data_IF_903604889342
#
_entry.id   IF_903604889342
#
_cell.length_a   1.000
_cell.length_b   1.000
_cell.length_c   1.000
_cell.angle_alpha   90.00
_cell.angle_beta   90.00
_cell.angle_gamma   90.00
#
_symmetry.space_group_name_H-M   'P 1'
#
loop_
_entity.id
_entity.type
_entity.pdbx_description
1 polymer ?
#
# COMPACT_ATOMS: atom_id res chain seq x y z
N UNK A 1 20.81 1.41 -77.05
CA UNK A 1 20.95 2.73 -76.09
C UNK A 1 20.65 1.94 -74.81
N UNK A 2 21.41 1.85 -73.77
CA UNK A 2 21.20 2.19 -72.30
C UNK A 2 20.96 0.68 -71.61
N UNK A 3 21.54 0.05 -70.60
CA UNK A 3 22.78 -0.08 -70.00
C UNK A 3 22.82 -1.35 -68.89
N UNK A 4 24.01 -1.44 -68.51
CA UNK A 4 24.01 -2.86 -67.35
C UNK A 4 24.40 -2.01 -66.21
N UNK A 5 24.58 -2.15 -65.16
CA UNK A 5 24.14 -3.77 -64.42
C UNK A 5 23.10 -3.54 -63.05
N UNK A 6 23.14 -4.54 -62.18
CA UNK A 6 24.13 -5.50 -61.55
C UNK A 6 23.21 -6.56 -60.80
N UNK A 7 24.06 -7.45 -59.96
CA UNK A 7 23.70 -8.52 -58.71
C UNK A 7 24.15 -7.43 -57.54
N UNK A 8 23.78 -8.40 -56.13
CA UNK A 8 23.29 -9.65 -55.69
C UNK A 8 22.20 -9.51 -54.22
N UNK A 9 21.37 -10.64 -53.99
CA UNK A 9 21.80 -10.40 -52.48
C UNK A 9 19.92 -10.51 -51.27
N UNK A 10 20.05 -11.60 -50.55
CA UNK A 10 19.87 -11.90 -49.48
C UNK A 10 17.83 -10.94 -48.83
N UNK A 11 17.65 -11.93 -48.39
CA UNK A 11 17.17 -11.55 -46.93
C UNK A 11 15.64 -12.75 -46.46
N UNK A 12 15.99 -13.10 -45.11
CA UNK A 12 15.58 -14.20 -44.60
C UNK A 12 16.41 -13.92 -43.26
N UNK A 13 15.72 -14.25 -41.66
CA UNK A 13 14.19 -13.77 -41.55
C UNK A 13 13.83 -12.66 -41.16
N UNK A 14 12.22 -12.59 -41.14
CA UNK A 14 12.07 -11.07 -39.72
C UNK A 14 11.67 -12.31 -38.43
N UNK A 15 12.45 -11.81 -37.34
CA UNK A 15 12.81 -11.89 -36.17
C UNK A 15 11.71 -10.65 -35.82
N UNK A 16 10.54 -10.78 -35.42
CA UNK A 16 9.99 -9.25 -34.69
C UNK A 16 10.62 -9.25 -33.32
N UNK A 17 11.54 -9.16 -33.44
CA UNK A 17 12.25 -7.82 -31.68
C UNK A 17 10.72 -6.85 -31.96
N UNK A 18 10.47 -6.87 -30.41
CA UNK A 18 9.47 -6.67 -29.98
C UNK A 18 10.52 -5.36 -29.62
N UNK A 19 10.81 -4.19 -29.54
CA UNK A 19 11.32 -2.80 -29.46
C UNK A 19 10.42 -2.18 -28.58
N UNK A 20 10.36 -2.47 -27.28
CA UNK A 20 9.64 -1.41 -26.29
C UNK A 20 10.69 -0.51 -26.07
N UNK A 21 9.92 1.17 -26.36
CA UNK A 21 11.30 2.07 -25.83
C UNK A 21 11.27 2.55 -24.83
N UNK A 22 12.47 2.45 -23.77
CA UNK A 22 12.99 2.89 -22.83
C UNK A 22 11.81 4.21 -22.06
N UNK A 23 11.25 4.78 -23.42
CA UNK A 23 10.61 6.39 -23.02
C UNK A 23 8.94 6.25 -22.66
N UNK A 24 8.75 4.89 -23.36
CA UNK A 24 7.42 4.57 -23.13
C UNK A 24 7.32 4.16 -21.67
N UNK A 25 8.07 2.86 -21.17
CA UNK A 25 8.39 2.54 -19.50
C UNK A 25 8.83 3.87 -18.46
N UNK A 26 9.04 5.29 -19.14
CA UNK A 26 9.45 6.20 -17.62
C UNK A 26 8.32 7.38 -17.86
N UNK A 27 6.97 7.39 -19.18
CA UNK A 27 5.74 7.82 -19.20
C UNK A 27 4.70 7.13 -18.65
N UNK A 28 4.53 5.76 -18.85
CA UNK A 28 3.31 4.51 -18.04
C UNK A 28 4.04 4.72 -16.78
N UNK A 29 4.64 5.52 -16.11
CA UNK A 29 4.80 5.35 -14.51
C UNK A 29 3.39 5.09 -13.71
N UNK A 30 3.37 4.11 -13.63
CA UNK A 30 2.38 3.45 -12.68
C UNK A 30 2.05 4.32 -11.36
N UNK A 31 1.03 5.04 -11.12
CA UNK A 31 0.27 6.05 -10.10
C UNK A 31 1.00 5.48 -8.71
N UNK A 32 1.84 6.57 -8.35
CA UNK A 32 2.59 6.32 -6.85
C UNK A 32 1.58 6.05 -6.28
N UNK A 33 2.11 4.55 -5.12
CA UNK A 33 1.01 3.82 -3.73
C UNK A 33 0.64 4.82 -3.09
N UNK A 34 -0.22 4.33 -2.07
CA UNK A 34 -0.82 5.23 -1.55
C UNK A 34 0.49 4.97 -0.05
N UNK A 35 0.55 5.93 1.00
CA UNK A 35 1.76 5.63 1.64
C UNK A 35 1.39 6.05 3.17
N UNK A 36 1.87 6.16 4.09
CA UNK A 36 1.77 6.70 5.03
C UNK A 36 2.67 7.31 5.01
N UNK A 37 2.32 9.01 5.76
CA UNK A 37 2.98 9.99 5.79
C UNK A 37 3.59 9.59 6.93
N UNK A 38 4.88 10.18 7.73
CA UNK A 38 5.73 9.93 8.30
C UNK A 38 5.43 10.52 9.61
N UNK A 39 4.41 11.57 10.03
CA UNK A 39 3.75 11.87 11.28
C UNK A 39 2.49 11.00 11.34
N UNK A 40 1.98 9.80 10.26
CA UNK A 40 1.01 9.02 10.26
C UNK A 40 1.86 7.66 10.74
N UNK A 41 2.91 7.53 10.19
CA UNK A 41 3.70 6.17 11.07
C UNK A 41 4.25 6.57 12.88
N UNK A 42 4.89 7.51 13.04
CA UNK A 42 5.36 8.35 14.02
C UNK A 42 3.81 8.01 14.77
N UNK A 43 2.74 8.26 14.89
CA UNK A 43 1.24 7.98 15.44
C UNK A 43 0.86 6.77 15.79
N UNK A 44 1.57 6.01 14.86
CA UNK A 44 0.71 4.53 14.44
C UNK A 44 1.64 3.27 15.48
N UNK A 45 3.11 3.86 15.18
CA UNK A 45 4.02 3.17 15.84
C UNK A 45 4.69 3.44 17.47
N UNK A 46 3.54 5.04 17.57
CA UNK A 46 4.00 5.13 19.00
C UNK A 46 3.29 4.40 20.16
N UNK A 47 1.87 3.88 19.42
CA UNK A 47 0.60 2.86 20.21
C UNK A 47 1.19 1.60 19.98
N UNK A 48 2.04 0.96 19.15
CA UNK A 48 2.39 -0.23 18.54
C UNK A 48 3.41 -0.59 19.48
N UNK A 49 4.61 0.56 19.58
CA UNK A 49 5.19 0.25 21.12
C UNK A 49 5.09 -0.04 22.55
N UNK A 50 3.90 0.47 22.80
CA UNK A 50 2.81 0.56 24.20
C UNK A 50 2.43 -0.70 23.85
N UNK A 51 1.50 -1.06 23.23
CA UNK A 51 0.90 -2.37 23.29
C UNK A 51 1.92 -3.97 23.00
N UNK A 52 2.79 -3.62 22.51
CA UNK A 52 4.02 -4.77 22.84
C UNK A 52 5.02 -4.86 24.10
N UNK A 53 4.67 -3.35 24.18
CA UNK A 53 5.22 -3.23 25.62
C UNK A 53 4.27 -4.03 27.40
N UNK A 54 3.26 -4.11 26.49
CA UNK A 54 2.25 -4.77 27.07
C UNK A 54 1.88 -6.48 26.92
N UNK A 55 2.83 -6.78 25.87
CA UNK A 55 2.57 -8.63 25.29
C UNK A 55 1.63 -8.41 24.60
N UNK A 56 0.74 -7.25 24.02
CA UNK A 56 -0.41 -7.83 23.26
C UNK A 56 -0.87 -8.08 22.11
N UNK A 57 0.69 -7.20 21.41
CA UNK A 57 1.14 -7.00 19.94
C UNK A 57 2.24 -7.65 19.65
N UNK A 58 2.59 -8.49 18.70
CA UNK A 58 3.94 -8.45 18.59
C UNK A 58 4.59 -8.64 17.07
N UNK A 59 3.63 -8.94 16.10
CA UNK A 59 3.85 -8.48 14.69
C UNK A 59 3.07 -7.10 13.78
N UNK A 60 3.76 -6.80 12.71
CA UNK A 60 2.88 -6.01 12.11
C UNK A 60 3.80 -6.04 10.58
N UNK A 61 2.06 -5.62 9.49
CA UNK A 61 2.46 -5.63 8.11
C UNK A 61 2.18 -4.08 7.66
N UNK A 62 2.84 -3.58 6.69
CA UNK A 62 2.62 -2.55 6.29
C UNK A 62 2.47 -2.92 4.29
N UNK A 63 1.24 -2.78 4.00
CA UNK A 63 0.66 -3.04 2.57
C UNK A 63 0.97 -1.53 1.97
N UNK A 64 0.97 -1.38 0.76
CA UNK A 64 1.12 -0.29 0.43
C UNK A 64 0.66 -0.23 -1.06
N UNK A 65 -1.16 -0.35 -1.21
CA UNK A 65 -1.45 -0.83 -2.55
C UNK A 65 -1.65 0.64 -3.18
N UNK A 66 -2.57 0.45 -4.67
CA UNK A 66 -2.50 1.24 -5.69
C UNK A 66 -3.94 2.53 -4.71
N UNK A 67 -4.65 2.11 -4.55
CA UNK A 67 -5.79 3.30 -3.64
C UNK A 67 -6.30 2.96 -2.10
N UNK A 68 -4.94 2.43 -1.12
CA UNK A 68 -5.18 2.70 -0.11
C UNK A 68 -3.70 1.86 0.55
N UNK A 69 -3.17 2.41 1.65
CA UNK A 69 -1.87 2.38 2.92
C UNK A 69 -3.28 1.80 3.75
N UNK A 70 -2.33 0.48 3.76
CA UNK A 70 -2.97 -0.56 4.89
C UNK A 70 -1.50 -0.99 5.68
N UNK A 71 -2.43 -0.62 7.29
CA UNK A 71 -0.93 -1.44 8.31
C UNK A 71 -1.68 -2.14 9.29
N UNK A 72 -1.18 -3.67 8.69
CA UNK A 72 -1.98 -5.08 9.91
C UNK A 72 -1.22 -5.01 10.97
N UNK A 73 -1.77 -5.07 12.28
CA UNK A 73 -1.21 -5.67 13.23
C UNK A 73 -1.77 -6.70 13.56
N UNK A 74 -0.59 -7.88 14.62
CA UNK A 74 -0.86 -9.02 14.75
C UNK A 74 -0.57 -9.84 16.31
N UNK A 75 -1.16 -10.21 17.01
CA UNK A 75 -1.21 -10.85 18.02
C UNK A 75 0.24 -12.19 17.80
N UNK A 76 0.25 -12.31 16.86
CA UNK A 76 1.15 -13.67 16.86
C UNK A 76 1.51 -13.66 15.56
N UNK A 77 2.78 -14.15 14.34
CA UNK A 77 2.90 -14.11 13.17
C UNK A 77 2.31 -15.32 12.28
N UNK A 78 1.73 -15.24 11.63
CA UNK A 78 0.55 -16.46 11.02
C UNK A 78 -0.85 -16.42 10.96
N UNK A 79 -1.34 -16.05 12.31
CA UNK A 79 -2.70 -15.55 12.16
C UNK A 79 -3.48 -14.43 11.31
N UNK A 80 -4.73 -14.10 11.89
CA UNK A 80 -5.04 -13.03 11.55
C UNK A 80 -4.94 -11.69 12.22
N UNK A 81 -5.27 -11.00 11.60
CA UNK A 81 -4.68 -9.35 11.84
C UNK A 81 -5.97 -8.93 13.05
N UNK A 82 -5.51 -8.53 14.11
CA UNK A 82 -6.43 -8.27 15.00
C UNK A 82 -7.05 -6.63 14.78
N UNK A 83 -6.46 -6.41 14.17
CA UNK A 83 -6.63 -4.52 13.61
C UNK A 83 -6.24 -4.74 12.40
N UNK A 84 -7.04 -3.82 11.60
CA UNK A 84 -6.39 -2.81 10.46
C UNK A 84 -6.49 -1.98 10.29
N UNK A 85 -5.57 -0.89 10.36
CA UNK A 85 -5.70 0.80 9.99
C UNK A 85 -5.50 1.28 8.90
N UNK A 86 -6.13 1.62 8.06
CA UNK A 86 -6.15 2.19 6.70
C UNK A 86 -6.42 3.12 6.49
N UNK A 87 -5.74 3.55 4.93
CA UNK A 87 -5.61 5.32 4.57
C UNK A 87 -5.88 5.16 3.44
N UNK A 88 -7.41 5.30 3.40
CA UNK A 88 -7.83 5.93 1.52
C UNK A 88 -8.34 7.36 1.52
N UNK A 89 -7.47 7.65 0.90
CA UNK A 89 -7.23 9.21 -0.05
C UNK A 89 -8.90 9.38 -0.33
N UNK A 90 -9.32 8.51 -0.92
CA UNK A 90 -10.83 8.72 -2.20
C UNK A 90 -11.98 9.30 -1.26
N UNK A 91 -11.70 8.39 0.26
CA UNK A 91 -12.64 9.05 1.03
C UNK A 91 -12.34 10.10 2.10
N UNK A 92 -11.34 10.30 1.82
CA UNK A 92 -10.98 11.98 2.54
C UNK A 92 -12.08 12.89 2.56
N UNK A 93 -12.79 13.35 1.08
CA UNK A 93 -13.83 13.69 0.88
C UNK A 93 -14.88 13.59 1.33
N UNK A 94 -15.42 12.53 1.83
CA UNK A 94 -16.16 12.11 2.12
C UNK A 94 -16.79 11.70 3.97
N UNK A 95 -16.14 10.21 4.49
CA UNK A 95 -16.12 10.03 5.87
C UNK A 95 -14.97 10.36 6.20
N UNK A 96 -14.20 10.82 5.69
CA UNK A 96 -12.87 10.96 6.42
C UNK A 96 -11.60 9.34 5.52
N UNK A 97 -10.52 9.65 5.78
CA UNK A 97 -9.21 9.39 4.83
C UNK A 97 -8.78 7.90 5.60
N UNK A 98 -9.40 7.92 7.13
CA UNK A 98 -8.30 7.15 7.83
C UNK A 98 -9.46 5.55 8.68
N UNK A 99 -9.15 4.47 8.50
CA UNK A 99 -10.20 3.92 9.21
C UNK A 99 -9.59 2.50 10.55
N UNK A 100 -10.10 2.11 11.51
CA UNK A 100 -9.45 1.16 11.76
C UNK A 100 -10.66 -0.11 11.76
N UNK A 101 -10.42 -1.29 11.34
CA UNK A 101 -11.11 -2.66 11.13
C UNK A 101 -10.53 -3.39 12.50
N UNK A 102 -11.65 -4.14 12.68
CA UNK A 102 -11.19 -5.83 13.67
C UNK A 102 -10.87 -6.69 12.72
N UNK A 103 -10.45 -7.92 13.70
CA UNK A 103 -10.77 -9.18 12.79
C UNK A 103 -11.72 -9.49 11.73
N UNK A 104 -12.65 -9.53 12.36
CA UNK A 104 -13.67 -9.18 11.47
C UNK A 104 -14.60 -8.54 9.98
N UNK A 105 -13.62 -7.29 10.54
CA UNK A 105 -13.44 -6.48 8.67
C UNK A 105 -14.66 -5.07 9.18
N UNK A 106 -14.91 -5.36 10.47
CA UNK A 106 -16.00 -4.23 11.25
C UNK A 106 -15.18 -3.06 11.58
N UNK A 107 -15.54 -2.14 10.90
CA UNK A 107 -15.06 -0.55 11.23
C UNK A 107 -15.62 -0.26 12.44
N UNK A 108 -14.27 -0.20 13.12
CA UNK A 108 -14.61 0.52 14.65
C UNK A 108 -14.67 1.53 14.80
N UNK A 109 -13.55 2.53 13.90
CA UNK A 109 -13.76 3.93 13.69
C UNK A 109 -12.92 4.88 12.22
N UNK A 110 -13.89 5.47 12.02
CA UNK A 110 -13.78 6.14 10.78
C UNK A 110 -13.40 7.61 10.79
N UNK A 111 -12.53 8.29 10.54
CA UNK A 111 -12.48 9.77 10.83
C UNK A 111 -11.49 10.41 9.65
N UNK A 112 -11.58 11.96 9.75
CA UNK A 112 -10.43 12.73 8.74
C UNK A 112 -8.75 12.84 9.09
N UNK A 113 -8.81 13.03 10.82
CA UNK A 113 -7.57 12.40 11.52
C UNK A 113 -7.36 11.10 12.21
N UNK A 114 -5.96 10.28 11.51
CA UNK A 114 -5.36 9.91 11.93
C UNK A 114 -5.47 9.40 13.97
N UNK A 115 -5.09 10.44 14.44
CA UNK A 115 -4.69 10.32 16.24
C UNK A 115 -6.39 10.10 16.77
N UNK A 116 -7.75 10.49 16.32
CA UNK A 116 -8.48 10.70 16.61
C UNK A 116 -9.42 8.76 16.50
N UNK A 117 -8.60 8.29 15.04
CA UNK A 117 -9.22 6.72 15.01
C UNK A 117 -8.31 6.16 15.64
N UNK A 118 -7.50 6.49 16.01
CA UNK A 118 -6.29 5.46 17.11
C UNK A 118 -7.07 5.51 18.52
N UNK A 119 -7.58 6.41 19.07
CA UNK A 119 -8.13 6.82 20.07
C UNK A 119 -8.97 5.53 20.76
N UNK A 120 -9.72 4.54 19.67
CA UNK A 120 -9.90 3.20 19.98
C UNK A 120 -9.05 2.13 20.64
N UNK A 121 -7.87 1.99 20.61
CA UNK A 121 -6.60 1.41 21.33
C UNK A 121 -7.03 1.91 23.00
N UNK A 122 -7.01 3.44 22.99
CA UNK A 122 -7.35 3.66 24.34
C UNK A 122 -8.37 3.28 24.97
N UNK A 123 -9.20 3.01 24.46
CA UNK A 123 -10.50 1.71 25.19
C UNK A 123 -10.16 0.66 25.78
N UNK A 124 -9.69 0.28 24.53
CA UNK A 124 -9.24 -1.61 24.33
C UNK A 124 -8.06 -1.42 26.07
N UNK A 125 -7.25 -0.77 26.27
CA UNK A 125 -6.21 -0.69 27.01
C UNK A 125 -7.24 -0.34 28.49
N UNK A 126 -8.25 0.38 28.34
CA UNK A 126 -9.13 0.63 29.96
C UNK A 126 -9.43 -0.92 29.79
N UNK A 127 -9.74 -1.76 29.00
CA UNK A 127 -10.75 -2.96 29.35
C UNK A 127 -9.77 -4.18 29.89
N UNK A 128 -8.63 -3.70 30.17
CA UNK A 128 -7.62 -5.17 30.56
C UNK A 128 -7.25 -4.81 31.55
N UNK A 129 -7.44 -3.52 32.34
CA UNK A 129 -6.91 -3.17 33.82
C UNK A 129 -8.23 -4.25 34.60
#
# INVERSE_FOLDING_TARGET
MTDQPDLPGGQRPHDTAVVVDLSDYRQNRDPAPITFHRRELDAILRIYGRMVGEGEWKDYAIDHLRDRAVFSIFKRSGETPLFRIEKNPKLAAKQGAYSVMNTHGLIMKRGHELPQVLKVFDKVLKLID
#
